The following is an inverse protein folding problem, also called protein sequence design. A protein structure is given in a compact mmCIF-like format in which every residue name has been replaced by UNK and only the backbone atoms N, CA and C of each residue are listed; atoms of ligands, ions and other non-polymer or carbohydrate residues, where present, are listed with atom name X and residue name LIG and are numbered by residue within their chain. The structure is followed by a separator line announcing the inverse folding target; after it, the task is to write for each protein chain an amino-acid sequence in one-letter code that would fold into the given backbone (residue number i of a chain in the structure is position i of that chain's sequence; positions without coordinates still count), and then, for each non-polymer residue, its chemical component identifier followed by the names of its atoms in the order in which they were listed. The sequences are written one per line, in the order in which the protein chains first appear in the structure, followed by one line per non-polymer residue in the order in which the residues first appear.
data_IF_833591782378
#
_entry.id   IF_833591782378
#
_cell.length_a   1.000
_cell.length_b   1.000
_cell.length_c   1.000
_cell.angle_alpha   90.00
_cell.angle_beta   90.00
_cell.angle_gamma   90.00
#
_symmetry.space_group_name_H-M   'P 1'
#
loop_
_entity.id
_entity.type
_entity.pdbx_description
1 polymer ?
#
# COMPACT_ATOMS: atom_id res chain seq x y z
N UNK A 1 -5.47 11.75 32.87
CA UNK A 1 -5.94 11.58 31.26
C UNK A 1 -5.98 12.54 30.61
N UNK A 2 -5.15 12.46 29.70
CA UNK A 2 -5.27 13.65 28.25
C UNK A 2 -6.10 13.79 27.61
N UNK A 3 -6.13 14.57 26.69
CA UNK A 3 -7.59 14.89 25.47
C UNK A 3 -7.15 13.89 24.62
N UNK A 4 -8.01 13.51 23.81
CA UNK A 4 -8.27 12.62 22.82
C UNK A 4 -8.40 13.07 22.03
N UNK A 5 -8.02 13.39 20.80
CA UNK A 5 -8.95 13.13 19.33
C UNK A 5 -9.37 12.17 18.52
N UNK A 6 -10.51 12.24 18.01
CA UNK A 6 -10.90 10.96 17.27
C UNK A 6 -11.07 11.60 15.98
N UNK A 7 -11.15 11.08 14.83
CA UNK A 7 -11.35 11.43 13.62
C UNK A 7 -13.02 10.75 13.27
N UNK A 8 -13.77 11.47 12.39
CA UNK A 8 -14.61 11.88 12.03
C UNK A 8 -14.43 11.72 10.24
N UNK A 9 -14.97 10.17 10.09
CA UNK A 9 -14.95 9.44 8.24
C UNK A 9 -16.19 10.29 8.00
N UNK A 10 -16.46 9.81 6.43
CA UNK A 10 -17.40 9.56 6.11
C UNK A 10 -18.31 8.47 6.24
N UNK A 11 -19.20 7.81 6.56
CA UNK A 11 -20.66 6.60 6.96
C UNK A 11 -21.12 6.39 5.20
N UNK A 12 -21.05 7.08 4.62
CA UNK A 12 -22.07 6.66 3.38
C UNK A 12 -23.02 5.36 3.55
N UNK A 13 -23.11 4.38 3.10
CA UNK A 13 -24.45 2.99 4.05
C UNK A 13 -23.61 2.75 5.38
N UNK A 14 -23.92 3.49 6.43
CA UNK A 14 -23.13 3.05 7.55
C UNK A 14 -23.06 1.84 8.19
N UNK A 15 -23.91 1.03 8.04
CA UNK A 15 -24.21 -0.56 8.23
C UNK A 15 -22.71 -0.84 7.61
N UNK A 16 -23.00 -0.85 6.35
CA UNK A 16 -21.75 -1.58 5.66
C UNK A 16 -20.43 -1.20 6.36
N UNK A 17 -20.44 -0.32 6.30
CA UNK A 17 -19.00 0.98 7.18
C UNK A 17 -18.74 -0.20 8.17
N UNK A 18 -19.69 0.00 9.01
CA UNK A 18 -19.07 -0.80 10.49
C UNK A 18 -19.02 -1.90 10.30
N UNK A 19 -19.75 -2.74 9.45
CA UNK A 19 -19.43 -4.34 9.15
C UNK A 19 -18.04 -4.62 8.32
N UNK A 20 -17.41 -3.76 7.72
CA UNK A 20 -15.92 -3.91 7.07
C UNK A 20 -15.24 -3.65 8.40
N UNK A 21 -15.39 -2.37 9.10
CA UNK A 21 -14.72 -2.47 10.33
C UNK A 21 -14.28 -3.35 11.32
N UNK A 22 -15.91 -4.34 11.27
CA UNK A 22 -16.11 -5.33 12.47
C UNK A 22 -15.07 -6.43 11.44
N UNK A 23 -15.13 -6.65 10.39
CA UNK A 23 -14.44 -7.69 9.88
C UNK A 23 -12.41 -7.22 10.15
N UNK A 24 -12.45 -6.09 10.33
CA UNK A 24 -11.16 -5.62 10.84
C UNK A 24 -10.62 -6.04 11.79
N UNK A 25 -12.02 -6.30 12.95
CA UNK A 25 -11.71 -7.10 14.01
C UNK A 25 -11.76 -5.59 15.54
N UNK A 26 -12.56 -3.92 15.02
CA UNK A 26 -12.67 -3.40 15.54
C UNK A 26 -14.40 -3.33 16.15
N UNK A 27 -14.63 -3.01 17.14
CA UNK A 27 -16.13 -3.54 18.24
C UNK A 27 -16.33 -2.30 17.11
N UNK A 28 -18.08 -2.18 17.56
CA UNK A 28 -18.77 -1.30 17.24
C UNK A 28 -19.69 -0.63 18.41
N UNK A 29 -18.92 0.41 18.84
CA UNK A 29 -19.31 0.82 19.82
C UNK A 29 -20.56 1.83 19.78
N UNK A 30 -21.09 2.58 18.76
CA UNK A 30 -22.17 3.06 18.53
C UNK A 30 -22.93 3.14 16.91
N UNK A 31 -24.07 3.04 17.00
CA UNK A 31 -24.63 3.08 15.28
C UNK A 31 -25.73 4.03 15.62
N UNK A 32 -26.11 4.95 15.06
CA UNK A 32 -27.28 5.07 14.78
C UNK A 32 -27.32 5.98 13.32
N UNK A 33 -28.98 5.57 12.90
CA UNK A 33 -29.51 6.48 11.58
C UNK A 33 -30.23 7.54 11.63
N UNK A 34 -30.50 7.72 12.36
CA UNK A 34 -32.08 8.35 13.24
C UNK A 34 -31.67 9.37 14.64
N UNK A 35 -31.56 10.66 14.79
CA UNK A 35 -32.34 11.69 13.53
C UNK A 35 -31.20 12.38 12.31
N UNK A 36 -29.78 11.50 12.66
CA UNK A 36 -28.71 11.71 12.06
C UNK A 36 -28.09 10.71 12.16
N UNK A 37 -27.05 10.41 11.08
CA UNK A 37 -26.44 9.51 11.01
C UNK A 37 -25.00 9.67 11.72
N UNK A 38 -24.93 8.22 12.58
CA UNK A 38 -23.58 8.32 13.40
C UNK A 38 -22.88 6.87 13.60
N UNK A 39 -22.14 6.60 13.40
CA UNK A 39 -21.60 5.40 14.22
C UNK A 39 -20.17 5.67 14.64
N UNK A 40 -19.83 4.52 15.33
CA UNK A 40 -18.17 4.65 15.94
C UNK A 40 -17.99 2.60 16.26
N UNK A 41 -16.60 2.58 16.30
CA UNK A 41 -15.95 1.54 16.27
C UNK A 41 -14.73 1.84 17.11
N UNK A 42 -13.98 1.00 17.86
CA UNK A 42 -12.81 1.21 18.77
C UNK A 42 -12.70 -0.36 18.70
N UNK A 43 -11.24 -0.38 18.56
CA UNK A 43 -10.03 -1.65 18.68
C UNK A 43 -8.62 -1.13 18.15
N UNK A 44 -7.97 -1.98 19.16
CA UNK A 44 -6.20 -1.75 19.00
C UNK A 44 -5.80 -0.23 19.85
N UNK A 45 -6.86 0.33 20.57
CA UNK A 45 -6.45 1.61 21.28
C UNK A 45 -6.82 2.88 20.23
N UNK A 46 -7.38 2.44 19.11
CA UNK A 46 -7.75 3.57 18.01
C UNK A 46 -9.44 3.35 17.97
N UNK A 47 -9.97 4.57 17.94
CA UNK A 47 -11.56 4.89 17.61
C UNK A 47 -11.00 5.61 16.56
N UNK A 48 -12.28 5.33 15.60
CA UNK A 48 -12.78 5.84 14.47
C UNK A 48 -14.68 6.47 14.45
N UNK A 49 -14.82 7.69 14.11
CA UNK A 49 -16.33 7.54 13.70
C UNK A 49 -16.62 8.30 12.29
N UNK A 50 -17.83 8.07 12.35
CA UNK A 50 -18.87 8.31 11.53
C UNK A 50 -19.57 9.03 11.23
N UNK A 51 -19.66 10.53 10.36
CA UNK A 51 -20.82 10.87 10.01
C UNK A 51 -20.99 11.10 8.83
N UNK A 52 -22.60 11.91 8.22
CA UNK A 52 -23.10 12.00 7.48
C UNK A 52 -22.16 12.66 6.49
N UNK A 53 -22.54 12.60 5.09
CA UNK A 53 -21.42 13.32 4.32
C UNK A 53 -21.75 14.84 4.22
N UNK A 54 -21.17 15.81 3.61
CA UNK A 54 -21.83 17.09 3.66
C UNK A 54 -22.23 17.08 2.63
N UNK A 55 -23.74 18.02 2.18
CA UNK A 55 -24.59 18.12 1.40
C UNK A 55 -24.24 18.85 0.28
N UNK A 56 -23.91 18.48 -1.11
CA UNK A 56 -23.91 18.95 -2.15
C UNK A 56 -22.41 19.72 -2.51
N UNK A 57 -21.39 18.40 -1.54
CA UNK A 57 -20.07 18.36 -1.53
C UNK A 57 -19.97 16.99 -2.43
N UNK A 58 -19.18 17.20 -3.85
CA UNK A 58 -18.89 15.74 -4.52
C UNK A 58 -16.96 16.28 -4.10
N UNK A 59 -16.76 15.38 -3.18
CA UNK A 59 -15.28 14.83 -2.87
C UNK A 59 -14.88 13.89 -3.91
N UNK A 60 -13.73 14.39 -4.06
CA UNK A 60 -13.02 13.14 -5.20
C UNK A 60 -12.72 11.69 -3.96
N UNK A 61 -12.66 10.70 -4.82
CA UNK A 61 -12.45 8.97 -4.40
C UNK A 61 -11.32 9.43 -3.16
N UNK A 62 -11.08 8.93 -2.04
CA UNK A 62 -10.05 9.17 -1.37
C UNK A 62 -9.72 10.32 -0.72
N UNK A 63 -10.26 11.66 -0.74
CA UNK A 63 -10.06 12.77 -0.41
C UNK A 63 -9.93 12.88 1.02
N UNK A 64 -10.77 11.92 2.04
CA UNK A 64 -10.64 11.84 3.41
C UNK A 64 -9.83 11.04 3.56
N UNK A 65 -8.48 11.25 4.73
CA UNK A 65 -7.32 10.47 4.92
C UNK A 65 -7.71 10.71 6.47
N UNK A 66 -7.19 9.27 7.31
CA UNK A 66 -7.30 9.41 8.35
C UNK A 66 -5.58 8.73 8.81
N UNK A 67 -4.89 9.24 9.50
CA UNK A 67 -3.74 8.59 9.87
C UNK A 67 -3.57 8.01 11.93
N UNK A 68 -3.28 6.63 11.61
CA UNK A 68 -3.29 5.66 12.54
C UNK A 68 -1.49 5.33 12.76
N UNK A 69 -1.06 5.48 13.89
CA UNK A 69 0.26 5.61 14.52
C UNK A 69 -0.11 4.19 15.41
N UNK A 70 1.26 3.76 14.99
CA UNK A 70 1.20 1.98 15.50
C UNK A 70 2.60 1.25 15.65
N UNK A 71 2.78 0.57 16.27
CA UNK A 71 4.00 -0.26 16.94
C UNK A 71 4.51 -0.95 16.04
N UNK A 72 3.64 -1.90 15.34
CA UNK A 72 3.81 -3.09 14.87
C UNK A 72 3.08 -3.13 13.45
N UNK A 73 3.50 -2.45 12.18
CA UNK A 73 3.12 -2.19 11.02
C UNK A 73 2.90 -3.58 10.20
N UNK A 74 3.76 -4.34 10.61
CA UNK A 74 3.41 -5.70 9.52
C UNK A 74 2.30 -7.00 10.34
N UNK A 75 2.54 -7.07 11.37
CA UNK A 75 1.59 -8.05 12.22
C UNK A 75 0.14 -7.05 11.61
N UNK A 76 -0.32 -6.09 12.28
CA UNK A 76 -1.41 -5.01 11.65
C UNK A 76 -1.97 -5.85 10.31
N UNK A 77 -0.81 -5.56 9.21
CA UNK A 77 -1.29 -5.70 8.07
C UNK A 77 -1.68 -7.00 8.04
N UNK A 78 -0.88 -8.01 8.33
CA UNK A 78 -1.22 -9.42 8.34
C UNK A 78 -2.41 -10.02 8.97
N UNK A 79 -2.64 -9.28 9.81
CA UNK A 79 -4.01 -9.57 10.13
C UNK A 79 -5.19 -9.31 10.01
N UNK A 80 -5.32 -8.17 9.01
CA UNK A 80 -6.28 -7.55 8.38
C UNK A 80 -6.33 -8.07 6.84
N UNK A 81 -5.13 -8.46 6.30
CA UNK A 81 -5.00 -9.84 4.99
C UNK A 81 -5.82 -10.98 5.28
N UNK A 82 -5.48 -11.35 6.73
CA UNK A 82 -6.03 -12.59 6.67
C UNK A 82 -8.15 -12.82 6.98
N UNK A 83 -8.31 -11.72 8.00
CA UNK A 83 -10.01 -11.11 7.99
C UNK A 83 -10.40 -11.05 6.71
N UNK A 84 -10.12 -10.49 5.93
CA UNK A 84 -9.99 -9.65 4.68
C UNK A 84 -10.44 -10.83 3.54
N UNK A 85 -9.43 -12.01 3.74
CA UNK A 85 -9.06 -13.19 2.78
C UNK A 85 -10.47 -14.12 3.50
N UNK A 86 -10.74 -14.38 4.77
CA UNK A 86 -11.55 -15.12 5.37
C UNK A 86 -12.86 -14.25 5.55
N UNK A 87 -13.45 -13.15 5.09
CA UNK A 87 -14.85 -12.90 4.76
C UNK A 87 -15.07 -12.82 3.46
N UNK A 88 -13.75 -12.34 2.28
CA UNK A 88 -14.07 -11.73 0.77
C UNK A 88 -13.73 -13.09 -0.21
N UNK A 89 -12.94 -14.54 0.72
CA UNK A 89 -12.51 -15.35 -0.08
C UNK A 89 -11.16 -14.68 -0.78
N UNK A 90 -11.01 -13.22 -0.97
CA UNK A 90 -9.27 -12.92 -1.12
C UNK A 90 -9.53 -11.42 -0.52
N UNK A 91 -7.78 -11.24 -0.86
CA UNK A 91 -7.85 -9.88 -0.47
C UNK A 91 -7.85 -8.95 -1.42
N UNK A 92 -8.77 -7.70 -1.33
CA UNK A 92 -8.98 -7.43 -1.80
C UNK A 92 -8.02 -5.76 -2.30
N UNK A 93 -7.72 -5.88 -3.67
CA UNK A 93 -6.54 -5.03 -3.83
C UNK A 93 -7.44 -3.83 -4.93
N UNK A 94 -8.33 -3.92 -5.60
CA UNK A 94 -8.85 -3.00 -6.47
C UNK A 94 -10.23 -2.49 -5.77
N UNK A 95 -10.66 -1.69 -6.29
CA UNK A 95 -11.80 -0.38 -5.98
C UNK A 95 -11.52 -0.80 -4.23
N UNK A 96 -13.41 -0.70 -3.80
CA UNK A 96 -13.85 -0.62 -2.57
C UNK A 96 -14.55 -0.96 -1.91
N UNK A 97 -14.21 -2.18 -0.51
CA UNK A 97 -13.18 -1.73 0.24
C UNK A 97 -11.44 -2.53 -0.90
N UNK A 98 -10.81 -2.18 0.02
CA UNK A 98 -8.94 -2.42 -0.66
C UNK A 98 -8.08 -2.38 0.86
N UNK A 99 -7.18 -3.19 0.67
CA UNK A 99 -6.21 -2.75 1.69
C UNK A 99 -4.93 -2.70 0.30
N UNK A 100 -4.23 -2.03 0.35
CA UNK A 100 -2.55 -1.91 0.21
C UNK A 100 -1.79 -3.30 0.28
N UNK A 101 -1.09 -3.50 -0.30
CA UNK A 101 -0.01 -4.77 -0.44
C UNK A 101 1.03 -3.95 1.06
N UNK A 102 1.74 -5.17 1.03
CA UNK A 102 2.92 -4.78 2.14
C UNK A 102 4.20 -5.59 2.08
N UNK A 103 5.01 -5.03 2.45
CA UNK A 103 6.22 -5.78 1.83
C UNK A 103 7.55 -5.22 3.29
N UNK A 104 8.36 -6.19 3.33
CA UNK A 104 9.38 -6.69 4.51
C UNK A 104 10.21 -5.00 4.04
N UNK A 105 9.59 -4.41 5.60
CA UNK A 105 10.63 -2.89 5.24
C UNK A 105 9.84 -1.66 4.99
N UNK A 106 8.50 -2.62 4.63
CA UNK A 106 7.78 -1.01 4.71
C UNK A 106 7.01 -0.88 6.15
N UNK A 107 7.09 0.60 6.22
CA UNK A 107 6.72 1.51 7.81
C UNK A 107 4.68 1.87 7.18
N UNK A 108 4.24 1.45 6.30
CA UNK A 108 2.68 1.85 6.41
C UNK A 108 2.00 1.23 5.30
N UNK A 109 0.71 1.29 5.54
CA UNK A 109 0.02 0.17 4.49
C UNK A 109 -1.22 1.21 4.59
N UNK A 110 -2.26 1.51 3.47
CA UNK A 110 -3.71 2.11 3.41
C UNK A 110 -4.46 0.66 3.52
N UNK A 111 -5.70 1.06 4.33
CA UNK A 111 -7.06 0.60 4.17
C UNK A 111 -7.88 1.98 3.48
N UNK A 112 -8.47 1.16 2.63
CA UNK A 112 -9.60 2.15 1.89
C UNK A 112 -10.77 1.45 1.77
N UNK A 113 -11.95 2.02 3.02
CA UNK A 113 -13.14 1.12 3.30
C UNK A 113 -14.09 1.48 1.83
N UNK A 114 -15.22 0.66 2.31
CA UNK A 114 -16.09 0.62 1.11
C UNK A 114 -17.15 2.23 0.83
N UNK A 115 -16.63 3.29 1.48
CA UNK A 115 -17.28 4.10 1.40
C UNK A 115 -15.76 5.27 0.68
N UNK A 116 -15.04 4.87 0.79
CA UNK A 116 -13.74 5.41 -0.12
C UNK A 116 -12.61 6.26 1.36
N UNK A 117 -13.20 6.31 2.03
CA UNK A 117 -12.21 6.91 3.31
C UNK A 117 -10.86 6.32 2.95
N UNK A 118 -9.56 6.71 3.05
CA UNK A 118 -8.45 6.31 3.49
C UNK A 118 -7.66 6.07 5.03
N UNK A 119 -7.62 4.91 5.68
CA UNK A 119 -6.94 5.11 6.75
C UNK A 119 -5.62 4.60 6.83
N UNK A 120 -4.63 5.60 6.93
CA UNK A 120 -3.24 4.80 6.86
C UNK A 120 -2.58 4.64 8.04
N UNK A 121 -1.94 3.62 8.21
CA UNK A 121 -1.50 2.63 9.11
C UNK A 121 -0.03 2.71 8.79
N UNK A 122 0.80 3.59 9.81
CA UNK A 122 2.18 3.74 9.93
C UNK A 122 2.91 3.51 11.16
N UNK A 123 3.80 2.91 10.91
CA UNK A 123 4.68 3.16 11.84
C UNK A 123 5.24 3.72 12.62
N UNK A 124 4.99 3.86 14.14
CA UNK A 124 5.68 5.24 15.04
C UNK A 124 6.76 5.52 14.80
N UNK A 125 7.69 4.33 14.64
CA UNK A 125 9.07 5.05 14.97
C UNK A 125 9.82 5.22 13.22
N UNK A 126 8.76 5.33 11.82
CA UNK A 126 9.13 5.51 10.73
C UNK A 126 10.24 6.33 10.71
N UNK A 127 11.71 6.09 9.68
CA UNK A 127 12.01 6.94 8.87
C UNK A 127 11.84 8.85 9.07
N UNK A 128 12.24 9.35 9.75
CA UNK A 128 12.00 11.15 9.15
C UNK A 128 12.04 11.42 7.78
N UNK A 129 14.00 11.08 7.81
CA UNK A 129 14.83 11.59 6.72
C UNK A 129 14.66 10.96 5.47
N UNK A 130 13.52 10.87 4.70
CA UNK A 130 13.58 10.25 3.44
C UNK A 130 14.28 11.25 2.64
N UNK A 131 15.17 10.91 1.66
CA UNK A 131 15.34 11.81 0.61
C UNK A 131 14.52 11.23 -0.63
N UNK A 132 13.42 11.96 -0.88
CA UNK A 132 12.45 11.80 -2.04
C UNK A 132 13.44 12.41 -3.28
N UNK A 133 13.12 11.30 -4.19
CA UNK A 133 14.18 11.67 -5.76
C UNK A 133 15.15 10.65 -5.75
N UNK A 134 15.68 9.64 -4.68
CA UNK A 134 16.56 9.01 -4.71
C UNK A 134 17.69 9.51 -3.64
N UNK A 135 18.42 8.67 -3.21
CA UNK A 135 19.38 9.36 -2.05
C UNK A 135 20.27 9.75 -2.96
N UNK A 136 20.95 10.91 -2.55
CA UNK A 136 22.07 12.19 -3.36
C UNK A 136 23.41 11.06 -3.57
N UNK A 137 23.52 10.62 -2.99
CA UNK A 137 24.66 9.93 -2.91
C UNK A 137 24.87 8.90 -3.80
N UNK A 138 23.42 8.05 -4.30
CA UNK A 138 23.78 6.84 -5.48
C UNK A 138 23.35 8.12 -6.85
N UNK A 139 23.90 7.42 -8.16
CA UNK A 139 23.73 7.81 -9.00
C UNK A 139 23.11 7.05 -10.48
N UNK A 140 22.87 7.83 -11.77
CA UNK A 140 22.40 6.27 -12.69
C UNK A 140 20.92 5.72 -12.11
N UNK A 141 21.15 4.50 -12.17
CA UNK A 141 19.97 3.72 -12.35
C UNK A 141 19.70 3.35 -10.53
N UNK A 142 21.20 3.25 -9.96
CA UNK A 142 20.73 3.02 -8.45
C UNK A 142 20.17 3.74 -7.76
N UNK A 143 20.19 5.08 -7.74
CA UNK A 143 19.30 6.35 -7.43
C UNK A 143 17.64 6.24 -8.30
N UNK A 144 17.24 5.78 -9.65
CA UNK A 144 16.28 5.28 -9.92
C UNK A 144 15.48 4.77 -9.28
N UNK A 145 16.27 3.05 -8.72
CA UNK A 145 16.02 2.08 -7.48
C UNK A 145 15.39 2.33 -6.71
N UNK A 146 16.46 3.42 -6.02
CA UNK A 146 16.20 4.13 -4.40
C UNK A 146 14.36 4.57 -4.39
N UNK A 147 14.73 5.84 -5.89
CA UNK A 147 13.30 6.75 -5.96
C UNK A 147 12.29 5.61 -5.92
N UNK A 148 12.46 4.92 -6.96
CA UNK A 148 10.94 4.00 -6.98
C UNK A 148 10.65 3.00 -6.09
N UNK A 149 11.81 2.75 -4.76
CA UNK A 149 11.38 2.16 -3.67
C UNK A 149 10.89 2.97 -2.63
N UNK A 150 11.03 4.67 -2.76
CA UNK A 150 10.19 5.50 -1.54
C UNK A 150 8.95 5.42 -2.23
N UNK A 151 9.00 5.32 -3.83
CA UNK A 151 7.36 5.94 -4.00
C UNK A 151 6.31 4.83 -3.80
N UNK A 152 6.60 3.57 -4.33
CA UNK A 152 6.30 1.98 -3.65
C UNK A 152 5.89 1.81 -2.57
N UNK A 153 6.83 2.27 -1.55
CA UNK A 153 6.93 1.69 -0.12
C UNK A 153 6.42 2.68 1.10
N UNK A 154 6.75 3.98 0.69
CA UNK A 154 6.31 4.76 1.33
C UNK A 154 4.96 5.60 0.65
N UNK A 155 5.18 5.95 -0.70
CA UNK A 155 4.16 6.97 -0.88
C UNK A 155 2.53 5.76 -1.25
N UNK A 156 2.86 4.44 -1.20
CA UNK A 156 1.90 3.59 -2.48
C UNK A 156 1.59 4.18 -3.64
N UNK A 157 2.83 4.84 -4.49
CA UNK A 157 2.12 5.47 -5.57
C UNK A 157 2.87 4.30 -6.94
N UNK A 158 2.31 3.65 -6.86
CA UNK A 158 3.14 2.50 -7.95
C UNK A 158 2.56 2.63 -9.28
N UNK A 159 2.00 3.88 -9.74
CA UNK A 159 1.87 4.65 -10.93
C UNK A 159 3.19 5.74 -11.11
N UNK A 160 3.40 6.00 -10.31
CA UNK A 160 5.19 6.38 -10.14
C UNK A 160 5.99 5.92 -10.50
N UNK A 161 6.01 5.00 -9.40
CA UNK A 161 7.12 4.30 -9.36
C UNK A 161 7.27 3.43 -10.98
N UNK A 162 6.34 3.03 -11.01
CA UNK A 162 6.74 1.91 -12.90
C UNK A 162 7.06 3.13 -13.69
N UNK A 163 6.81 4.52 -13.73
CA UNK A 163 7.13 5.48 -14.97
C UNK A 163 8.41 5.88 -14.56
N UNK A 164 8.74 5.88 -13.16
CA UNK A 164 10.33 6.42 -12.77
C UNK A 164 11.23 5.27 -13.03
N UNK A 165 10.82 4.16 -12.96
CA UNK A 165 11.57 2.92 -13.35
C UNK A 165 11.79 2.40 -14.87
N UNK A 166 11.01 2.78 -15.64
CA UNK A 166 10.83 2.52 -16.70
C UNK A 166 11.87 4.01 -17.86
N UNK A 167 11.41 4.96 -17.28
CA UNK A 167 12.26 6.08 -17.84
C UNK A 167 13.75 5.84 -17.43
N UNK A 168 13.82 5.54 -16.31
CA UNK A 168 15.53 5.43 -15.75
C UNK A 168 16.24 4.26 -16.85
N UNK A 169 15.51 2.68 -16.93
CA UNK A 169 15.72 1.87 -17.22
C UNK A 169 16.51 2.64 -19.27
N UNK A 170 15.09 3.47 -19.74
CA UNK A 170 15.58 3.75 -21.30
C UNK A 170 17.11 5.09 -20.97
N UNK A 171 17.05 5.70 -20.03
CA UNK A 171 17.75 6.50 -20.07
C UNK A 171 19.25 6.09 -19.46
N UNK A 172 19.45 5.39 -18.37
CA UNK A 172 20.54 4.63 -17.86
C UNK A 172 20.73 3.53 -18.08
N UNK A 173 19.83 2.47 -18.76
CA UNK A 173 20.08 1.54 -18.68
C UNK A 173 21.11 0.39 -19.58
N UNK A 174 22.05 1.23 -20.53
CA UNK A 174 22.89 1.13 -21.63
C UNK A 174 23.78 1.00 -20.56
N UNK A 175 24.16 1.71 -20.04
CA UNK A 175 25.42 1.68 -18.70
C UNK A 175 25.75 1.37 -17.19
N UNK A 176 24.32 0.86 -16.96
CA UNK A 176 23.99 0.43 -15.66
C UNK A 176 24.56 -1.07 -15.55
N UNK A 177 25.06 -0.80 -14.29
CA UNK A 177 25.36 -2.22 -13.63
C UNK A 177 24.36 -3.15 -13.70
N UNK A 178 24.97 -4.23 -14.11
CA UNK A 178 24.28 -5.33 -14.52
C UNK A 178 22.94 -5.74 -13.20
N UNK A 179 23.40 -6.08 -12.33
CA UNK A 179 22.64 -6.35 -11.30
C UNK A 179 21.64 -5.30 -10.90
N UNK A 180 21.76 -3.77 -10.99
CA UNK A 180 20.70 -2.48 -10.98
C UNK A 180 19.88 -2.56 -12.34
N UNK A 181 20.22 -3.28 -13.24
CA UNK A 181 18.88 -3.89 -14.33
C UNK A 181 18.59 -4.44 -13.70
N UNK A 182 19.01 -5.96 -13.42
CA UNK A 182 17.82 -6.90 -12.75
C UNK A 182 16.90 -6.56 -11.62
N UNK A 183 17.31 -5.57 -11.00
CA UNK A 183 16.85 -4.81 -9.89
C UNK A 183 15.73 -5.06 -10.31
N UNK A 184 15.89 -3.31 -10.97
CA UNK A 184 14.68 -2.69 -12.14
C UNK A 184 13.75 -3.54 -12.72
N UNK A 185 14.01 -4.61 -13.30
CA UNK A 185 13.23 -5.38 -14.12
C UNK A 185 12.51 -5.89 -12.86
N UNK A 186 12.95 -6.73 -11.85
CA UNK A 186 12.53 -7.38 -10.60
C UNK A 186 11.35 -6.38 -10.00
N UNK A 187 11.83 -5.27 -9.64
CA UNK A 187 10.62 -4.48 -8.95
C UNK A 187 9.17 -3.88 -10.18
N UNK A 188 9.29 -3.79 -11.65
CA UNK A 188 8.74 -3.65 -12.31
C UNK A 188 8.07 -5.10 -12.55
N UNK A 189 8.27 -6.50 -12.64
CA UNK A 189 7.74 -7.19 -12.75
C UNK A 189 6.55 -7.74 -11.64
N UNK A 190 7.04 -7.03 -10.18
CA UNK A 190 5.96 -7.15 -8.91
C UNK A 190 4.84 -6.01 -9.14
N UNK A 191 5.45 -4.27 -9.48
CA UNK A 191 4.59 -3.61 -10.11
C UNK A 191 3.31 -4.25 -10.85
N UNK A 192 3.50 -4.73 -11.92
CA UNK A 192 3.12 -5.35 -12.73
C UNK A 192 2.03 -6.39 -12.56
N UNK A 193 2.43 -7.26 -11.62
CA UNK A 193 1.20 -8.17 -10.76
C UNK A 193 0.58 -7.57 -9.96
N UNK A 194 0.83 -6.15 -9.32
CA UNK A 194 0.44 -5.44 -8.06
C UNK A 194 -1.07 -5.15 -9.24
N UNK A 195 -0.58 -4.34 -10.25
CA UNK A 195 -1.32 -3.79 -11.40
C UNK A 195 -2.28 -5.01 -11.75
N UNK A 196 -2.09 -6.35 -11.83
CA UNK A 196 -3.22 -7.40 -12.32
C UNK A 196 -2.86 -7.08 -14.49
N UNK A 197 -1.74 -7.24 -14.60
CA UNK A 197 -0.96 -6.63 -15.50
C UNK A 197 -0.21 -8.21 -16.02
N UNK A 198 -0.82 -9.39 -16.13
CA UNK A 198 0.13 -10.58 -16.61
C UNK A 198 0.28 -10.01 -18.03
N UNK A 199 0.60 -9.94 -18.92
CA UNK A 199 0.87 -9.59 -20.51
C UNK A 199 2.32 -8.90 -20.21
N UNK A 200 2.42 -8.20 -19.34
CA UNK A 200 3.63 -7.22 -18.89
C UNK A 200 4.34 -7.81 -17.93
N UNK A 201 4.08 -8.62 -16.87
CA UNK A 201 5.01 -9.46 -15.99
C UNK A 201 5.15 -10.39 -16.71
N UNK A 202 4.79 -11.08 -17.69
CA UNK A 202 5.55 -12.33 -18.57
C UNK A 202 6.54 -11.57 -19.58
N UNK A 203 6.76 -10.35 -20.19
CA UNK A 203 7.74 -9.60 -21.24
C UNK A 203 8.98 -9.49 -20.09
N UNK A 204 8.71 -8.98 -18.81
CA UNK A 204 9.57 -8.36 -18.36
C UNK A 204 10.68 -9.92 -17.09
N UNK A 205 9.55 -10.57 -17.17
CA UNK A 205 10.06 -12.21 -16.85
C UNK A 205 11.24 -12.83 -17.52
N UNK A 206 10.21 -12.21 -19.21
CA UNK A 206 11.16 -13.09 -20.31
C UNK A 206 13.02 -12.03 -20.44
N UNK A 207 12.66 -10.90 -19.82
CA UNK A 207 13.75 -9.89 -20.63
C UNK A 207 14.91 -10.52 -19.36
N UNK A 208 13.89 -10.19 -17.87
CA UNK A 208 15.37 -10.66 -17.08
C UNK A 208 15.88 -12.36 -16.71
N UNK A 209 15.24 -13.38 -17.44
CA UNK A 209 15.75 -14.56 -17.77
C UNK A 209 16.69 -14.45 -18.42
N UNK A 210 16.83 -13.61 -19.75
CA UNK A 210 17.64 -13.66 -20.86
C UNK A 210 19.23 -13.20 -20.37
N UNK A 211 18.87 -12.40 -19.25
CA UNK A 211 20.06 -11.80 -18.86
C UNK A 211 21.37 -12.50 -17.91
N UNK A 212 20.73 -13.92 -17.73
CA UNK A 212 21.25 -15.44 -17.44
C UNK A 212 22.18 -14.87 -15.88
N UNK A 213 21.66 -14.08 -14.80
CA UNK A 213 21.75 -13.89 -13.67
C UNK A 213 23.19 -15.08 -13.00
N UNK A 214 23.96 -14.90 -12.29
CA UNK A 214 24.65 -15.43 -11.49
C UNK A 214 24.12 -16.15 -10.52
N UNK A 215 24.42 -16.68 -9.68
CA UNK A 215 23.84 -17.08 -8.09
C UNK A 215 23.70 -16.01 -7.44
N UNK A 216 24.98 -15.30 -7.01
CA UNK A 216 24.36 -14.02 -6.09
C UNK A 216 23.99 -13.14 -7.03
N UNK A 217 23.79 -12.34 -7.61
CA UNK A 217 22.47 -11.69 -8.22
C UNK A 217 21.33 -12.38 -8.67
N UNK A 218 20.85 -13.65 -8.44
CA UNK A 218 19.74 -14.22 -8.13
C UNK A 218 19.18 -14.35 -7.39
N UNK A 219 19.86 -14.29 -5.81
CA UNK A 219 19.74 -13.86 -4.84
C UNK A 219 19.52 -12.99 -4.30
N UNK A 220 20.16 -11.97 -5.04
CA UNK A 220 19.76 -10.59 -4.61
C UNK A 220 18.25 -10.01 -5.16
N UNK A 221 18.30 -10.57 -6.63
CA UNK A 221 17.02 -10.04 -7.08
C UNK A 221 15.86 -11.06 -6.82
N UNK A 222 15.70 -11.99 -6.34
CA UNK A 222 14.39 -12.95 -5.51
C UNK A 222 14.08 -12.96 -4.25
N UNK A 223 14.63 -11.53 -3.65
CA UNK A 223 13.95 -10.72 -2.42
C UNK A 223 12.67 -9.68 -2.76
N UNK A 224 12.91 -9.35 -4.18
CA UNK A 224 11.86 -8.46 -5.37
C UNK A 224 10.89 -9.24 -5.49
N UNK A 225 11.39 -10.57 -5.96
CA UNK A 225 10.41 -11.57 -6.81
C UNK A 225 9.26 -12.38 -5.49
N UNK A 226 9.87 -12.42 -4.36
CA UNK A 226 9.20 -13.11 -3.26
C UNK A 226 8.12 -12.38 -2.83
N UNK A 227 7.81 -10.79 -3.14
CA UNK A 227 7.27 -9.94 -3.08
C UNK A 227 6.19 -10.03 -3.60
N UNK A 228 6.12 -10.64 -4.92
CA UNK A 228 5.51 -10.30 -5.82
C UNK A 228 4.73 -12.06 -5.64
N UNK A 229 4.86 -13.44 -5.57
CA UNK A 229 4.58 -14.11 -5.20
C UNK A 229 3.29 -14.10 -4.26
N UNK A 230 3.66 -13.78 -3.02
CA UNK A 230 2.74 -13.46 -1.93
C UNK A 230 1.94 -12.07 -2.40
N UNK A 231 1.58 -11.66 -3.46
CA UNK A 231 0.31 -11.29 -4.21
C UNK A 231 -0.38 -12.08 -4.95
N UNK A 232 0.06 -12.90 -5.91
CA UNK A 232 -0.36 -13.86 -6.56
C UNK A 232 -1.40 -15.21 -5.89
N UNK A 233 -1.15 -15.19 -4.55
CA UNK A 233 -2.25 -15.84 -3.62
C UNK A 233 -3.19 -15.32 -2.99
#
# INVERSE_FOLDING_TARGET
MGDTAVPVLWGGDLKNTLDFYRTLGYAVTYEQTRPYVYGAVEGNGCALHFGAEPRGTELPAESVICLVMLDDVAARHHAFTEALRTHYGKVPAKGYPRITRFRPGQSRFTVVDPVGNSVIYIQRDEPKDIEYGGSRELAGLARVLDNARILRDFKNDDATAIRVLEVGLGRFGAEAPRLDKAMALAALIELAIAADDPARSDTLRTELRAMRLTEAERSAVEGELRAAADLAD
#
